data_IF_771429681160
#
_entry.id   IF_771429681160
#
_cell.length_a   1.000
_cell.length_b   1.000
_cell.length_c   1.000
_cell.angle_alpha   90.00
_cell.angle_beta   90.00
_cell.angle_gamma   90.00
#
_symmetry.space_group_name_H-M   'P 1'
#
loop_
_entity.id
_entity.type
_entity.pdbx_description
1 polymer ?
2 non-polymer ?
3 non-polymer ?
4 non-polymer ?
5 water ?
#
# COMPACT_ATOMS: atom_id res chain seq x y z
N UNK A 1 -2.44 -5.12 0.06
CA UNK A 1 -2.55 -6.50 0.49
C UNK A 1 -1.67 -6.71 1.68
N UNK A 2 -0.95 -5.76 2.21
CA UNK A 2 -0.22 -6.18 3.38
C UNK A 2 1.27 -5.92 3.23
N UNK A 3 1.69 -5.25 2.16
CA UNK A 3 3.09 -4.89 2.00
C UNK A 3 3.41 -3.54 2.64
N UNK A 4 2.40 -2.70 2.86
CA UNK A 4 2.61 -1.45 3.59
C UNK A 4 3.50 -0.43 2.86
N UNK A 5 3.40 -0.38 1.54
CA UNK A 5 4.21 0.54 0.75
C UNK A 5 3.35 1.71 0.28
N UNK A 6 3.70 2.92 0.69
CA UNK A 6 2.88 4.08 0.34
C UNK A 6 3.21 4.56 -1.07
N UNK A 7 2.17 4.83 -1.84
CA UNK A 7 2.32 5.37 -3.19
C UNK A 7 1.84 4.42 -4.27
N UNK A 8 1.60 3.17 -3.90
CA UNK A 8 1.08 2.16 -4.80
C UNK A 8 0.00 1.40 -4.04
N UNK A 9 -1.09 1.05 -4.72
CA UNK A 9 -2.17 0.29 -4.09
C UNK A 9 -3.28 1.21 -3.61
N UNK A 10 -4.08 0.69 -2.70
CA UNK A 10 -5.25 1.40 -2.20
C UNK A 10 -4.93 2.58 -1.31
N UNK A 11 -3.81 2.54 -0.60
CA UNK A 11 -3.54 3.61 0.34
C UNK A 11 -3.15 3.21 1.76
N UNK A 12 -2.83 1.95 2.03
CA UNK A 12 -2.45 1.58 3.38
C UNK A 12 -1.05 2.01 3.73
X LIG B 1 1.86 -2.13 -2.68
X LIG B 1 1.15 -3.02 -1.80
X LIG B 1 2.47 -2.88 -3.85
X LIG B 1 3.78 -2.92 -4.13
X LIG B 1 4.79 -2.20 -3.29
X LIG B 1 4.29 -3.69 -5.33
X LIG B 1 3.63 -3.22 -6.63
X LIG B 1 4.45 -3.58 -7.86
X LIG B 1 4.00 -3.37 -9.12
X LIG B 1 4.85 -3.74 -10.31
X LIG B 1 2.65 -2.76 -9.36
X LIG B 1 0.39 -2.44 -0.51
X LIG B 1 0.10 -3.64 0.34
X LIG B 1 1.08 -1.23 0.07
X LIG B 1 -1.01 -1.94 -1.15
X LIG B 1 -2.30 -1.32 -0.39
X LIG B 1 -2.44 -2.09 0.87
X LIG B 1 -2.04 0.15 -0.17
X LIG B 1 -3.43 -1.59 -1.38
X LIG B 1 2.65 -1.63 -2.12
X LIG B 1 1.18 -1.37 -3.05
X LIG B 1 1.80 -3.42 -4.50
X LIG B 1 4.70 -2.53 -2.28
X LIG B 1 4.62 -1.16 -3.33
X LIG B 1 5.76 -2.42 -3.64
X LIG B 1 4.08 -4.76 -5.19
X LIG B 1 5.37 -3.57 -5.41
X LIG B 1 3.50 -2.14 -6.60
X LIG B 1 2.64 -3.67 -6.72
X LIG B 1 5.43 -4.02 -7.73
X LIG B 1 4.32 -3.51 -11.20
X LIG B 1 5.06 -4.77 -10.28
X LIG B 1 5.75 -3.19 -10.28
X LIG B 1 2.59 -1.83 -8.85
X LIG B 1 1.90 -3.41 -9.00
X LIG B 1 2.52 -2.60 -10.40
X LIG C 1 -1.60 -3.80 1.53
X LIG D 1 0.16 0.89 -0.64
#
# INVERSE_FOLDING_TARGET
>A
ICLEIKXIFHDN
>B hetero
1 GPP C1 O1 C2 C3 C4 C5 C6 C7 C8 C9 C10 PA O1A O2A O3A PB O1B O2B O3B H11 H12 H2 H41 H42 H43 H51 H52 H61 H62 H7 H91 H92 H93 H101 H102 H103
>C hetero
1 ZN ZN
>D hetero
1 NA NA
#
